data_IF_782608294553
#
_entry.id   IF_782608294553
#
_cell.length_a   1.000
_cell.length_b   1.000
_cell.length_c   1.000
_cell.angle_alpha   90.00
_cell.angle_beta   90.00
_cell.angle_gamma   90.00
#
_symmetry.space_group_name_H-M   'P 1'
#
loop_
_entity.id
_entity.type
_entity.pdbx_description
1 polymer ?
#
# COMPACT_ATOMS: atom_id res chain seq x y z
N UNK A 1 35.56 -27.40 -7.74
CA UNK A 1 35.17 -26.14 -7.11
C UNK A 1 33.70 -26.17 -6.69
N UNK A 2 33.55 -26.56 -5.76
CA UNK A 2 31.89 -26.68 -5.14
C UNK A 2 31.70 -25.26 -4.32
N UNK A 3 30.55 -24.91 -4.84
CA UNK A 3 29.80 -23.61 -4.08
C UNK A 3 28.45 -24.02 -4.36
N UNK A 4 28.15 -24.92 -3.86
CA UNK A 4 26.51 -25.06 -3.50
C UNK A 4 26.11 -25.85 -2.53
N UNK A 5 26.45 -25.43 -1.28
CA UNK A 5 26.24 -26.12 0.23
C UNK A 5 25.98 -24.73 1.14
N UNK A 6 24.60 -24.99 1.16
CA UNK A 6 23.41 -24.06 1.99
C UNK A 6 22.35 -23.46 1.72
N UNK A 7 21.97 -24.57 1.43
CA UNK A 7 20.61 -24.80 1.49
C UNK A 7 20.23 -25.89 2.17
N UNK A 8 20.26 -25.56 3.44
CA UNK A 8 19.60 -26.73 4.09
C UNK A 8 18.31 -27.02 3.69
N UNK A 9 17.37 -28.46 3.09
CA UNK A 9 15.93 -28.97 3.41
C UNK A 9 15.78 -28.18 4.21
N UNK A 10 14.98 -27.65 4.02
CA UNK A 10 13.86 -26.56 5.24
C UNK A 10 12.87 -27.85 5.03
N UNK A 11 12.60 -28.09 6.23
CA UNK A 11 11.23 -29.62 6.98
C UNK A 11 10.07 -29.35 6.14
N UNK A 12 10.22 -30.27 4.95
CA UNK A 12 9.00 -29.81 4.29
C UNK A 12 7.64 -29.83 5.28
N UNK A 13 7.48 -30.37 6.10
CA UNK A 13 6.93 -29.60 7.45
C UNK A 13 6.66 -28.19 7.83
N UNK A 14 7.74 -27.82 7.85
CA UNK A 14 7.82 -26.09 8.21
C UNK A 14 7.24 -25.85 7.13
N UNK A 15 7.71 -25.78 6.19
CA UNK A 15 7.18 -25.07 4.91
C UNK A 15 5.44 -25.49 4.79
N UNK A 16 5.22 -26.61 4.98
CA UNK A 16 3.38 -26.71 4.76
C UNK A 16 2.90 -25.83 5.52
N UNK A 17 3.66 -25.88 6.46
CA UNK A 17 3.06 -25.31 7.75
C UNK A 17 2.59 -23.57 7.96
N UNK A 18 4.24 -22.76 7.40
CA UNK A 18 4.17 -21.74 6.73
C UNK A 18 3.02 -21.62 5.46
N UNK A 19 2.79 -22.49 4.60
CA UNK A 19 1.95 -21.98 3.79
C UNK A 19 0.41 -22.49 3.76
N UNK A 20 0.48 -23.08 4.62
CA UNK A 20 -1.33 -23.05 5.36
C UNK A 20 -1.59 -21.97 6.10
N UNK A 21 -0.47 -21.19 7.07
CA UNK A 21 -1.14 -20.10 7.97
C UNK A 21 -1.18 -18.79 7.20
N UNK A 22 -0.21 -19.47 5.77
CA UNK A 22 -0.21 -17.76 4.99
C UNK A 22 -1.70 -17.70 4.25
N UNK A 23 -1.95 -19.19 3.61
CA UNK A 23 -3.82 -19.25 3.25
C UNK A 23 -4.89 -18.52 4.12
N UNK A 24 -4.30 -19.08 5.36
CA UNK A 24 -5.79 -18.84 6.49
C UNK A 24 -5.52 -17.32 6.37
N UNK A 25 -4.71 -16.42 6.81
CA UNK A 25 -4.42 -15.19 6.65
C UNK A 25 -4.85 -14.41 5.44
N UNK A 26 -4.48 -15.15 4.19
CA UNK A 26 -5.07 -14.33 2.93
C UNK A 26 -6.82 -14.79 2.98
N UNK A 27 -7.39 -15.72 3.65
CA UNK A 27 -8.64 -15.87 3.28
C UNK A 27 -9.55 -15.32 4.56
N UNK A 28 -8.94 -14.97 5.81
CA UNK A 28 -9.26 -13.83 6.50
C UNK A 28 -9.41 -12.31 5.49
N UNK A 29 -8.40 -12.01 5.43
CA UNK A 29 -7.92 -10.70 4.55
C UNK A 29 -9.72 -10.40 3.55
N UNK A 30 -9.44 -11.89 2.97
CA UNK A 30 -10.43 -11.74 2.09
C UNK A 30 -11.98 -11.65 2.45
N UNK A 31 -12.70 -12.19 3.57
CA UNK A 31 -13.74 -12.33 4.30
C UNK A 31 -13.84 -10.88 4.83
N UNK A 32 -13.15 -10.43 5.35
CA UNK A 32 -13.01 -8.68 5.85
C UNK A 32 -13.50 -7.72 4.34
N UNK A 33 -12.94 -8.01 3.37
CA UNK A 33 -12.89 -6.77 2.31
C UNK A 33 -14.31 -7.41 2.17
N UNK A 34 -15.23 -8.73 2.07
CA UNK A 34 -16.32 -9.10 1.38
C UNK A 34 -17.24 -8.02 2.32
N UNK A 35 -17.24 -8.09 3.42
CA UNK A 35 -18.25 -6.99 4.11
C UNK A 35 -18.46 -5.77 3.72
N UNK A 36 -17.31 -4.98 3.36
CA UNK A 36 -17.45 -4.08 2.76
C UNK A 36 -17.93 -3.87 0.76
N UNK A 37 -17.27 -5.21 0.17
CA UNK A 37 -16.77 -5.00 -1.46
C UNK A 37 -17.76 -6.31 -1.68
N UNK A 38 -19.06 -5.86 -2.44
CA UNK A 38 -19.62 -7.22 -2.96
C UNK A 38 -18.55 -7.26 -4.46
N UNK A 39 -18.37 -8.32 -4.71
CA UNK A 39 -18.00 -8.73 -6.35
C UNK A 39 -16.40 -8.48 -6.44
N UNK A 40 -16.33 -8.40 -7.39
CA UNK A 40 -15.07 -8.05 -8.11
C UNK A 40 -13.75 -8.74 -7.22
N UNK A 41 -13.94 -10.19 -7.15
CA UNK A 41 -12.84 -11.00 -6.15
C UNK A 41 -11.75 -11.23 -7.24
N UNK A 42 -11.90 -11.57 -8.66
CA UNK A 42 -10.77 -11.21 -9.26
C UNK A 42 -9.64 -9.99 -8.97
N UNK A 43 -10.54 -9.01 -9.26
CA UNK A 43 -9.13 -7.70 -8.62
C UNK A 43 -8.94 -7.69 -7.33
N UNK A 44 -9.45 -8.28 -6.02
CA UNK A 44 -9.47 -8.52 -4.93
C UNK A 44 -7.93 -8.79 -4.88
N UNK A 45 -8.13 -10.12 -5.62
CA UNK A 45 -7.26 -11.13 -5.66
C UNK A 45 -5.73 -10.88 -6.48
N UNK A 46 -5.63 -10.15 -7.46
CA UNK A 46 -4.63 -9.59 -7.87
C UNK A 46 -4.04 -8.73 -7.14
N UNK A 47 -4.81 -7.53 -6.74
CA UNK A 47 -4.03 -6.76 -5.93
C UNK A 47 -3.58 -7.45 -4.74
N UNK A 48 -4.01 -8.12 -4.13
CA UNK A 48 -3.74 -8.94 -2.57
C UNK A 48 -2.30 -9.63 -3.53
N UNK A 49 -2.33 -9.94 -4.82
CA UNK A 49 -1.26 -10.61 -5.09
C UNK A 49 0.41 -9.50 -4.95
N UNK A 50 -0.17 -8.50 -5.69
CA UNK A 50 0.55 -7.34 -6.42
C UNK A 50 1.32 -6.96 -4.81
N UNK A 51 0.13 -6.77 -3.47
CA UNK A 51 1.06 -6.11 -2.58
C UNK A 51 1.67 -7.39 -1.84
N UNK A 52 1.52 -8.50 -1.72
CA UNK A 52 2.14 -9.41 -1.13
C UNK A 52 3.76 -9.46 -1.97
N UNK A 53 3.49 -9.56 -3.17
CA UNK A 53 5.16 -9.77 -3.77
C UNK A 53 5.75 -8.10 -3.89
N UNK A 54 5.01 -6.99 -3.17
CA UNK A 54 5.76 -5.80 -2.99
C UNK A 54 5.54 -4.71 -4.21
N UNK A 55 4.42 -5.46 -5.13
CA UNK A 55 4.64 -4.64 -6.20
C UNK A 55 3.71 -3.52 -6.60
N UNK A 56 2.98 -3.00 -7.91
CA UNK A 56 2.46 -2.25 -8.20
C UNK A 56 1.23 -2.72 -8.75
N UNK A 57 -0.18 -2.07 -8.70
CA UNK A 57 -1.49 -2.09 -9.36
C UNK A 57 -1.70 -0.98 -9.98
N UNK A 58 -2.31 -1.57 -11.84
CA UNK A 58 -2.87 -0.62 -12.52
C UNK A 58 -4.83 -0.84 -12.65
N UNK A 59 -5.36 -0.08 -11.43
CA UNK A 59 -6.76 -0.46 -11.59
C UNK A 59 -7.44 0.60 -12.68
N UNK A 60 -7.87 0.08 -13.72
CA UNK A 60 -8.81 0.55 -14.84
C UNK A 60 -10.44 0.34 -14.76
N UNK A 61 -11.38 1.01 -14.90
CA UNK A 61 -12.57 0.86 -15.18
C UNK A 61 -13.59 2.13 -15.14
N UNK A 62 -14.50 2.23 -15.71
CA UNK A 62 -15.29 3.60 -14.93
C UNK A 62 -15.64 3.93 -13.25
N UNK A 63 -16.10 5.29 -13.52
CA UNK A 63 -16.27 5.97 -12.45
C UNK A 63 -17.24 5.70 -11.62
N UNK A 64 -17.02 5.51 -10.64
CA UNK A 64 -18.17 4.90 -8.79
C UNK A 64 -17.80 2.91 -8.88
N UNK A 65 -16.67 2.53 -10.00
CA UNK A 65 -16.95 1.15 -9.75
C UNK A 65 -16.29 1.11 -8.39
N UNK A 66 -16.51 1.73 -7.46
CA UNK A 66 -15.48 1.60 -5.79
C UNK A 66 -13.93 1.38 -5.55
N UNK A 67 -13.08 1.63 -7.04
CA UNK A 67 -12.10 1.86 -6.83
C UNK A 67 -11.50 1.68 -4.92
N UNK A 68 -11.79 3.00 -5.31
CA UNK A 68 -10.77 3.64 -3.67
C UNK A 68 -11.43 3.27 -2.91
N UNK A 69 -12.80 3.23 -2.81
CA UNK A 69 -13.12 1.96 -1.11
C UNK A 69 -12.22 0.84 -1.40
N UNK A 70 -12.33 -0.56 -2.01
CA UNK A 70 -11.26 -1.52 -2.45
C UNK A 70 -9.90 -0.99 -1.82
N UNK A 71 -9.33 -0.24 -2.21
CA UNK A 71 -7.82 -0.16 -2.00
C UNK A 71 -7.91 0.53 -0.39
N UNK A 72 -8.93 1.40 -0.02
CA UNK A 72 -9.04 1.62 1.48
C UNK A 72 -9.16 0.90 2.27
N UNK A 73 -10.14 -0.35 1.83
CA UNK A 73 -10.78 -1.18 2.62
C UNK A 73 -9.56 -2.17 2.59
N UNK A 74 -8.82 -2.70 1.80
CA UNK A 74 -7.56 -3.18 1.98
C UNK A 74 -6.54 -2.80 2.84
N UNK A 75 -6.24 -1.51 2.64
CA UNK A 75 -5.48 -0.75 3.43
C UNK A 75 -5.82 -0.78 5.37
N UNK A 76 -6.97 -1.02 5.28
CA UNK A 76 -7.40 -0.63 6.64
C UNK A 76 -7.94 -2.35 7.50
N UNK A 77 -7.81 -2.85 6.32
CA UNK A 77 -7.84 -4.63 7.05
C UNK A 77 -6.53 -5.01 7.10
N UNK A 78 -5.82 -4.84 6.11
CA UNK A 78 -4.29 -5.05 6.95
C UNK A 78 -3.47 -4.18 7.91
N UNK A 79 -4.24 -2.73 8.67
CA UNK A 79 -3.53 -2.14 9.32
C UNK A 79 -2.21 -1.37 8.66
N UNK A 80 -2.43 -0.58 7.28
CA UNK A 80 -1.39 -0.29 6.64
C UNK A 80 -1.94 1.23 6.53
N UNK A 81 -0.78 2.09 6.67
CA UNK A 81 -0.92 3.44 6.52
C UNK A 81 -1.54 3.93 5.16
N UNK A 82 -2.66 4.21 5.08
CA UNK A 82 -3.06 4.70 3.61
C UNK A 82 -2.97 6.38 3.29
N UNK A 83 -2.55 6.41 1.79
CA UNK A 83 -3.13 8.13 1.58
C UNK A 83 -3.51 7.97 0.14
N UNK A 84 -4.09 8.52 -0.12
CA UNK A 84 -4.74 9.29 -1.62
C UNK A 84 -4.38 10.14 -2.33
N UNK A 85 -3.99 10.47 -3.14
CA UNK A 85 -3.52 11.41 -4.37
C UNK A 85 -4.89 11.47 -5.24
N UNK A 86 -5.05 12.60 -5.34
CA UNK A 86 -6.22 12.82 -6.72
C UNK A 86 -5.09 13.76 -7.71
N UNK A 87 -4.88 13.53 -9.12
CA UNK A 87 -4.26 13.87 -9.54
C UNK A 87 -5.03 14.83 -10.72
N UNK A 88 -4.88 16.34 -10.77
CA UNK A 88 -5.42 17.22 -11.18
C UNK A 88 -4.47 18.39 -11.93
N UNK A 89 -4.86 19.05 -13.37
CA UNK A 89 -3.79 19.80 -14.02
C UNK A 89 -3.10 20.63 -13.18
N UNK A 90 -3.64 21.07 -11.79
CA UNK A 90 -2.83 22.46 -11.39
C UNK A 90 -1.90 21.30 -10.06
N UNK A 91 -2.06 20.14 -9.81
CA UNK A 91 -1.23 19.23 -9.06
C UNK A 91 -0.09 19.49 -9.20
N UNK A 92 1.05 20.00 -7.73
CA UNK A 92 2.44 20.59 -8.14
C UNK A 92 3.28 19.11 -7.03
N UNK A 93 4.49 18.77 -7.91
CA UNK A 93 5.20 18.48 -7.34
C UNK A 93 5.72 17.52 -5.42
N UNK A 94 5.46 19.05 -5.17
CA UNK A 94 5.46 19.42 -3.73
C UNK A 94 4.52 18.95 -2.70
N UNK A 95 3.22 18.89 -3.65
CA UNK A 95 2.05 18.12 -2.95
C UNK A 95 1.82 16.60 -3.06
N UNK A 96 2.85 16.39 -3.38
CA UNK A 96 3.22 15.11 -3.79
C UNK A 96 4.06 14.14 -2.72
N UNK A 97 5.16 15.28 -2.87
CA UNK A 97 6.58 15.00 -1.75
C UNK A 97 6.50 15.25 -0.63
N UNK A 98 6.00 16.85 -0.33
CA UNK A 98 6.29 17.60 0.45
C UNK A 98 7.33 18.93 0.44
N UNK A 99 7.67 19.62 1.01
CA UNK A 99 8.31 20.82 1.17
C UNK A 99 9.03 21.38 2.55
N UNK A 100 10.05 21.84 2.52
CA UNK A 100 10.33 22.74 3.70
C UNK A 100 9.53 23.71 3.91
N UNK A 101 9.61 23.84 5.08
CA UNK A 101 9.07 25.08 5.90
C UNK A 101 9.86 25.86 7.13
N UNK A 102 9.84 26.73 7.09
CA UNK A 102 10.43 27.84 7.96
C UNK A 102 9.88 27.65 9.18
N UNK A 103 10.20 26.61 10.39
CA UNK A 103 9.36 27.11 11.83
C UNK A 103 9.98 27.90 12.58
N UNK A 104 9.31 28.51 13.30
CA UNK A 104 9.68 29.51 14.29
C UNK A 104 9.86 29.01 15.85
N UNK A 105 10.79 28.79 15.90
CA UNK A 105 10.83 27.85 17.82
C UNK A 105 10.41 28.94 18.85
N UNK A 106 9.32 28.80 19.01
CA UNK A 106 8.37 30.41 19.70
C UNK A 106 9.55 29.99 21.47
N UNK A 107 10.12 29.40 21.67
CA UNK A 107 10.97 29.47 23.11
C UNK A 107 12.15 30.31 22.85
N UNK A 108 13.05 30.02 21.92
CA UNK A 108 14.03 30.59 21.47
C UNK A 108 14.34 31.38 20.27
N UNK A 109 13.12 31.42 19.65
CA UNK A 109 13.21 32.49 18.44
C UNK A 109 13.86 32.22 17.57
N UNK A 110 14.58 31.26 17.37
CA UNK A 110 15.61 30.21 16.34
C UNK A 110 14.44 29.70 15.34
N UNK A 111 14.91 30.07 14.14
CA UNK A 111 14.39 29.94 12.88
C UNK A 111 15.35 28.60 11.90
N UNK A 112 14.20 27.55 11.95
CA UNK A 112 15.02 25.91 11.48
C UNK A 112 14.26 25.68 9.89
N UNK A 113 14.69 25.36 9.10
CA UNK A 113 13.96 24.62 8.09
C UNK A 113 13.69 23.15 8.34
N UNK A 114 12.28 22.84 7.85
CA UNK A 114 11.82 21.20 8.60
C UNK A 114 10.80 20.72 7.40
N UNK A 115 11.55 19.77 7.14
CA UNK A 115 10.58 19.17 5.85
C UNK A 115 9.14 18.39 6.19
N UNK A 116 8.34 19.26 5.83
CA UNK A 116 6.67 18.43 5.92
C UNK A 116 6.89 17.13 4.70
N UNK A 117 6.75 16.18 5.15
CA UNK A 117 6.38 15.17 4.65
C UNK A 117 5.34 15.08 3.53
N UNK A 118 5.20 14.75 2.14
CA UNK A 118 3.43 14.80 1.82
C UNK A 118 3.31 13.76 1.80
N UNK A 119 1.76 13.53 0.94
CA UNK A 119 0.77 11.71 0.92
C UNK A 119 2.12 10.85 0.28
N UNK A 120 3.11 10.95 -0.45
CA UNK A 120 3.69 9.85 -0.73
C UNK A 120 4.41 9.00 0.27
N UNK A 121 4.88 10.01 1.51
CA UNK A 121 4.93 8.99 2.61
C UNK A 121 4.05 8.07 3.16
N UNK A 122 4.06 7.04 2.88
CA UNK A 122 3.04 6.25 3.02
C UNK A 122 3.62 4.85 3.05
N UNK A 123 2.38 3.95 3.42
CA UNK A 123 2.54 2.02 2.84
C UNK A 123 1.91 1.47 1.69
N UNK A 124 0.90 2.22 1.62
CA UNK A 124 0.14 2.05 0.71
C UNK A 124 -0.50 3.60 -0.11
N UNK A 125 -0.73 3.78 -1.51
CA UNK A 125 -0.65 4.75 -1.97
C UNK A 125 -1.75 4.67 -2.89
N UNK A 126 -2.51 5.49 -3.04
CA UNK A 126 -3.46 5.36 -3.96
C UNK A 126 -3.11 6.74 -4.84
N UNK A 127 -2.52 6.48 -6.35
CA UNK A 127 -2.85 7.67 -7.15
C UNK A 127 -3.87 7.28 -8.05
N UNK A 128 -4.67 8.32 -7.73
CA UNK A 128 -6.21 8.41 -8.32
C UNK A 128 -6.39 9.53 -9.08
N UNK A 129 -7.01 9.04 -10.96
CA UNK A 129 -6.80 9.62 -11.65
C UNK A 129 -5.78 10.67 -12.64
N UNK A 130 -4.71 9.83 -12.30
CA UNK A 130 -3.54 9.65 -12.64
C UNK A 130 -2.96 9.94 -14.12
N UNK A 131 -4.31 9.57 -14.86
CA UNK A 131 -4.12 9.98 -16.56
C UNK A 131 -4.53 11.72 -16.60
N UNK A 132 -4.52 12.17 -15.59
CA UNK A 132 -5.38 13.73 -16.42
C UNK A 132 -4.02 14.77 -16.20
#
# INVERSE_FOLDING_TARGET
>A
MSILTGVTPTDSAEVRERVRRFQEAVDRIRQEVRKVIVGQEAVIENVLIALFVGGHCLLTGLPGTAKTLLVRTLARTLGLKFNRIQFTPDLMPSDITGTEILEEDTTSGHRRFVFTRGPVFTQMLLADEINR
#
